data_IF_490160334728
#
_entry.id   IF_490160334728
#
_cell.length_a   1.000
_cell.length_b   1.000
_cell.length_c   1.000
_cell.angle_alpha   90.00
_cell.angle_beta   90.00
_cell.angle_gamma   90.00
#
_symmetry.space_group_name_H-M   'P 1'
#
loop_
_entity.id
_entity.type
_entity.pdbx_description
1 polymer ?
#
# COMPACT_ATOMS: atom_id res chain seq x y z
N UNK A 1 -0.76 -0.65 10.97
CA UNK A 1 -0.31 -2.03 10.62
C UNK A 1 -0.07 -3.06 11.11
N UNK A 2 -0.70 -4.09 10.45
CA UNK A 2 -0.43 -5.49 11.12
C UNK A 2 0.87 -6.42 10.68
N UNK A 3 1.91 -5.18 9.93
CA UNK A 3 3.25 -6.07 10.18
C UNK A 3 4.22 -5.63 11.42
N UNK A 4 4.66 -6.42 12.25
CA UNK A 4 6.05 -6.09 13.09
C UNK A 4 6.85 -5.86 12.18
N UNK A 5 7.48 -4.68 13.03
CA UNK A 5 9.12 -4.20 12.25
C UNK A 5 9.61 -5.40 11.83
N UNK A 6 10.01 -5.81 10.96
CA UNK A 6 10.45 -6.48 10.03
C UNK A 6 12.30 -6.61 10.44
N UNK A 7 12.76 -5.45 10.93
CA UNK A 7 14.13 -5.10 10.87
C UNK A 7 14.70 -5.42 13.25
N UNK A 8 13.58 -5.60 13.67
CA UNK A 8 13.82 -5.91 15.39
C UNK A 8 13.35 -7.12 15.62
N UNK A 9 13.04 -8.16 15.01
CA UNK A 9 12.55 -9.01 14.57
C UNK A 9 14.16 -10.41 15.91
N UNK A 10 13.77 -10.74 16.77
CA UNK A 10 14.82 -11.16 17.94
C UNK A 10 14.69 -12.18 17.19
N UNK A 11 15.71 -13.18 17.44
CA UNK A 11 15.70 -14.72 17.11
C UNK A 11 14.89 -15.36 17.85
N UNK A 12 15.07 -15.14 19.25
CA UNK A 12 13.60 -15.91 20.18
C UNK A 12 12.22 -15.68 20.13
N UNK A 13 11.91 -14.43 19.29
CA UNK A 13 11.05 -14.31 18.71
C UNK A 13 9.91 -15.16 17.31
N UNK A 14 10.90 -15.93 16.70
CA UNK A 14 10.73 -16.68 15.77
C UNK A 14 10.37 -18.04 16.08
N UNK A 15 10.77 -18.20 17.73
CA UNK A 15 9.78 -19.38 18.38
C UNK A 15 8.46 -19.69 19.21
N UNK A 16 8.26 -18.24 19.13
CA UNK A 16 6.91 -18.01 19.74
C UNK A 16 5.72 -19.08 19.31
N UNK A 17 5.34 -19.74 20.25
CA UNK A 17 4.05 -20.54 19.76
C UNK A 17 3.36 -20.13 19.51
N UNK A 18 2.77 -20.32 18.17
CA UNK A 18 1.33 -19.74 17.35
C UNK A 18 0.13 -21.15 17.55
N UNK A 19 -0.87 -20.81 16.90
CA UNK A 19 -2.00 -21.89 17.08
C UNK A 19 -1.86 -22.85 15.78
N UNK A 20 -0.99 -22.39 15.09
CA UNK A 20 -0.36 -23.41 13.59
C UNK A 20 1.31 -23.96 13.86
N UNK A 21 1.90 -23.68 14.89
CA UNK A 21 3.16 -24.13 15.57
C UNK A 21 3.96 -23.00 15.26
N UNK A 22 5.40 -23.21 15.50
CA UNK A 22 6.60 -21.67 15.75
C UNK A 22 5.76 -21.06 14.68
N UNK A 23 6.10 -19.88 15.21
CA UNK A 23 6.59 -18.83 14.43
C UNK A 23 6.86 -18.89 13.31
N UNK A 24 8.16 -19.25 13.37
CA UNK A 24 9.56 -19.09 12.20
C UNK A 24 8.80 -19.93 11.19
N UNK A 25 7.93 -21.04 11.15
CA UNK A 25 7.31 -21.92 10.12
C UNK A 25 5.59 -21.01 9.19
N UNK A 26 5.22 -20.76 10.41
CA UNK A 26 4.11 -19.98 9.72
C UNK A 26 4.22 -18.23 9.49
N UNK A 27 4.65 -17.43 9.45
CA UNK A 27 5.20 -16.19 9.26
C UNK A 27 5.22 -15.80 8.14
N UNK A 28 4.98 -16.81 7.38
CA UNK A 28 5.00 -16.34 5.23
C UNK A 28 3.67 -16.48 4.94
N UNK A 29 2.70 -16.66 5.87
CA UNK A 29 1.06 -17.37 5.85
C UNK A 29 0.59 -16.37 6.65
N UNK A 30 0.99 -15.37 7.72
CA UNK A 30 0.54 -14.61 8.31
C UNK A 30 -0.69 -13.32 7.55
N UNK A 31 -0.06 -12.92 6.80
CA UNK A 31 -1.08 -12.02 6.02
C UNK A 31 -2.42 -13.18 5.75
N UNK A 32 -1.98 -14.15 5.26
CA UNK A 32 -3.54 -14.64 4.36
C UNK A 32 -4.83 -15.43 5.88
N UNK A 33 -3.89 -15.47 7.45
CA UNK A 33 -4.73 -15.74 8.40
C UNK A 33 -5.27 -14.45 8.68
N UNK A 34 -4.57 -13.47 8.83
CA UNK A 34 -4.89 -11.95 9.32
C UNK A 34 -6.08 -11.88 8.79
N UNK A 35 -5.77 -11.75 7.13
CA UNK A 35 -7.38 -11.02 5.97
C UNK A 35 -8.42 -12.24 6.13
N UNK A 36 -8.00 -13.46 6.25
CA UNK A 36 -8.88 -14.34 6.53
C UNK A 36 -10.17 -14.13 7.78
N UNK A 37 -9.11 -14.14 8.56
CA UNK A 37 -10.33 -13.52 9.77
C UNK A 37 -10.97 -12.46 9.86
N UNK A 38 -10.50 -11.36 9.59
CA UNK A 38 -11.38 -10.46 9.13
C UNK A 38 -12.26 -10.21 8.04
N UNK A 39 -11.83 -10.97 7.05
CA UNK A 39 -13.21 -11.54 6.38
C UNK A 39 -14.45 -12.18 6.97
N UNK A 40 -14.13 -13.22 7.45
CA UNK A 40 -15.13 -13.93 8.57
C UNK A 40 -15.35 -13.38 9.38
N UNK A 41 -15.03 -12.87 10.23
CA UNK A 41 -16.12 -11.93 11.10
C UNK A 41 -16.48 -10.76 10.51
N UNK A 42 -15.91 -10.02 9.44
CA UNK A 42 -17.01 -8.89 8.85
C UNK A 42 -18.29 -9.89 7.99
N UNK A 43 -17.98 -10.68 7.19
CA UNK A 43 -19.41 -11.46 6.71
C UNK A 43 -20.10 -12.34 7.83
N UNK A 44 -20.03 -12.45 9.43
CA UNK A 44 -20.47 -12.74 10.16
C UNK A 44 -22.00 -11.80 10.68
N UNK A 45 -20.66 -10.32 10.75
CA UNK A 45 -21.67 -9.23 10.85
C UNK A 45 -22.79 -8.96 10.06
N UNK A 46 -22.14 -9.09 8.77
CA UNK A 46 -23.28 -8.38 7.82
C UNK A 46 -22.44 -9.26 6.30
N UNK A 47 -24.10 -9.58 5.73
CA UNK A 47 -23.84 -10.36 4.26
C UNK A 47 -24.54 -9.42 2.71
N UNK A 48 -24.96 -7.99 3.19
CA UNK A 48 -25.26 -7.29 2.31
C UNK A 48 -24.28 -6.41 1.42
N UNK A 49 -22.94 -6.05 2.11
CA UNK A 49 -22.27 -5.47 1.00
C UNK A 49 -20.76 -6.86 0.55
N UNK A 50 -20.30 -7.00 0.19
CA UNK A 50 -18.61 -6.91 -0.21
C UNK A 50 -17.79 -6.76 0.61
N UNK A 51 -17.13 -7.62 1.15
CA UNK A 51 -15.83 -7.48 1.90
C UNK A 51 -14.34 -6.71 0.80
N UNK A 52 -14.28 -5.96 1.51
CA UNK A 52 -12.56 -5.47 0.77
C UNK A 52 -11.85 -4.95 1.60
N UNK A 53 -10.64 -5.58 1.71
CA UNK A 53 -9.72 -5.77 2.47
C UNK A 53 -8.37 -4.83 1.66
N UNK A 54 -7.91 -3.76 2.29
CA UNK A 54 -6.44 -3.39 1.87
C UNK A 54 -5.27 -3.61 2.88
N UNK A 55 -4.01 -4.37 2.49
CA UNK A 55 -3.18 -5.04 3.04
C UNK A 55 -2.00 -4.88 2.42
N UNK A 56 -1.19 -4.87 3.25
CA UNK A 56 0.61 -4.16 3.14
C UNK A 56 1.45 -5.41 2.53
N UNK A 57 0.58 -6.68 2.92
CA UNK A 57 1.47 -8.27 2.95
C UNK A 57 0.57 -8.88 2.02
N UNK A 58 1.36 -10.01 1.45
CA UNK A 58 0.32 -10.64 0.57
C UNK A 58 0.91 -12.23 0.56
N UNK A 59 0.31 -13.08 0.75
CA UNK A 59 0.22 -14.51 0.52
C UNK A 59 -0.51 -15.42 -0.36
N UNK A 60 -0.09 -16.32 -0.81
CA UNK A 60 -1.19 -17.04 -1.98
C UNK A 60 -2.12 -17.87 -1.59
N UNK A 61 -3.66 -17.36 -2.04
CA UNK A 61 -4.72 -17.44 -1.41
C UNK A 61 -5.41 -16.44 -1.08
N UNK A 62 -5.01 -15.42 -0.75
CA UNK A 62 -5.43 -14.15 0.21
C UNK A 62 -6.74 -13.44 -0.81
N UNK A 63 -6.65 -13.94 -1.96
CA UNK A 63 -7.63 -12.83 -3.30
C UNK A 63 -8.97 -13.37 -2.91
N UNK A 64 -8.56 -14.54 -2.39
CA UNK A 64 -10.36 -15.38 -1.54
C UNK A 64 -10.97 -14.32 -0.58
N UNK A 65 -10.16 -13.48 -0.21
CA UNK A 65 -10.92 -12.90 0.87
C UNK A 65 -11.12 -11.57 0.43
N UNK A 66 -11.30 -11.10 -0.65
CA UNK A 66 -11.61 -9.58 -1.24
C UNK A 66 -10.17 -8.66 -0.52
N UNK A 67 -8.98 -9.36 -0.51
CA UNK A 67 -7.68 -8.14 -0.31
C UNK A 67 -7.24 -7.62 -1.34
N UNK A 68 -6.88 -6.76 -1.32
CA UNK A 68 -6.47 -5.72 -2.69
C UNK A 68 -5.02 -5.66 -1.54
N UNK A 69 -3.66 -5.74 -2.06
CA UNK A 69 -2.30 -5.75 -1.73
C UNK A 69 -1.71 -4.31 -2.40
N UNK A 70 -0.88 -3.60 -1.25
CA UNK A 70 -0.60 -2.57 -2.31
C UNK A 70 1.27 -2.33 -2.09
N UNK A 71 2.14 -1.68 -2.61
CA UNK A 71 3.93 -2.11 -2.44
C UNK A 71 4.41 -1.28 -1.63
N UNK A 72 3.29 -0.73 0.02
CA UNK A 72 3.98 0.40 0.84
C UNK A 72 4.04 1.68 0.51
N UNK A 73 5.13 1.98 1.79
CA UNK A 73 5.45 3.25 1.54
C UNK A 73 6.69 3.55 0.53
N UNK A 74 6.80 3.46 -0.73
CA UNK A 74 8.09 3.16 -1.74
C UNK A 74 8.41 5.17 -2.04
N UNK A 75 9.49 4.88 -2.33
CA UNK A 75 9.91 6.50 -2.17
C UNK A 75 9.36 7.15 -3.67
N UNK A 76 9.29 8.26 -3.70
CA UNK A 76 9.13 9.15 -5.17
C UNK A 76 9.93 9.19 -6.01
N UNK A 77 10.45 8.24 -6.95
CA UNK A 77 11.11 8.36 -7.97
C UNK A 77 10.56 7.75 -8.78
N UNK A 78 11.64 8.05 -10.19
CA UNK A 78 11.46 7.30 -11.31
C UNK A 78 11.55 5.61 -11.07
N UNK A 79 12.69 5.31 -10.53
CA UNK A 79 12.97 3.88 -10.27
C UNK A 79 11.93 3.17 -9.35
N UNK A 80 11.54 3.73 -8.55
CA UNK A 80 10.41 2.99 -7.67
C UNK A 80 9.41 2.83 -8.61
N UNK A 81 8.93 4.46 -9.39
CA UNK A 81 8.07 3.86 -10.54
C UNK A 81 7.95 2.69 -11.45
N UNK A 82 9.07 2.25 -11.66
CA UNK A 82 9.38 1.80 -12.98
C UNK A 82 9.46 0.50 -11.87
N UNK A 83 9.51 -0.18 -10.63
CA UNK A 83 9.64 -1.29 -10.35
C UNK A 83 7.94 -1.72 -9.95
N UNK A 84 7.03 -0.57 -9.82
CA UNK A 84 5.66 -1.00 -9.57
C UNK A 84 5.41 -1.85 -10.74
N UNK A 85 5.67 -1.40 -12.02
CA UNK A 85 5.18 -2.65 -13.02
C UNK A 85 5.44 -3.59 -13.28
N UNK A 86 6.34 -4.52 -13.38
CA UNK A 86 6.61 -5.68 -12.81
C UNK A 86 6.34 -5.96 -11.47
N UNK A 87 5.79 -5.60 -9.88
CA UNK A 87 5.59 -5.63 -9.44
C UNK A 87 4.14 -6.21 -9.42
N UNK A 88 3.30 -5.29 -9.84
CA UNK A 88 1.64 -5.64 -10.66
C UNK A 88 1.75 -6.60 -11.23
N UNK A 89 2.47 -6.73 -12.24
CA UNK A 89 2.73 -8.24 -13.34
C UNK A 89 2.57 -9.17 -12.31
N UNK A 90 3.91 -9.24 -11.33
CA UNK A 90 4.15 -10.83 -10.76
C UNK A 90 2.88 -11.17 -9.42
N UNK A 91 2.32 -10.01 -9.12
CA UNK A 91 1.24 -10.23 -8.12
C UNK A 91 0.21 -11.10 -9.38
N UNK A 92 -0.13 -10.41 -10.58
CA UNK A 92 -1.21 -11.16 -10.92
C UNK A 92 -1.00 -12.58 -11.69
N UNK A 93 0.28 -12.66 -11.79
CA UNK A 93 0.82 -14.14 -12.21
C UNK A 93 0.74 -14.88 -11.27
N UNK A 94 1.01 -14.50 -9.91
CA UNK A 94 0.91 -15.34 -8.69
C UNK A 94 -1.06 -15.64 -8.30
N UNK A 95 -1.62 -15.20 -9.42
CA UNK A 95 -2.78 -14.99 -8.72
C UNK A 95 -3.68 -14.33 -8.13
N UNK A 96 -2.70 -13.04 -7.78
CA UNK A 96 -3.14 -11.83 -6.86
C UNK A 96 -3.46 -10.84 -7.73
N UNK A 97 -4.32 -10.24 -8.82
CA UNK A 97 -4.56 -9.47 -9.42
C UNK A 97 -4.97 -8.27 -8.98
N UNK A 98 -5.37 -8.29 -7.56
CA UNK A 98 -5.48 -6.87 -6.62
C UNK A 98 -4.69 -6.28 -6.00
N UNK A 99 -3.97 -5.39 -7.26
CA UNK A 99 -2.94 -4.88 -6.60
C UNK A 99 -3.24 -3.45 -7.04
N UNK A 100 -2.04 -2.93 -6.32
CA UNK A 100 -1.94 -1.27 -6.46
C UNK A 100 -0.45 -0.53 -5.60
N UNK A 101 0.27 0.60 -6.30
CA UNK A 101 1.22 1.46 -5.44
C UNK A 101 0.19 2.68 -5.01
N UNK A 102 1.03 3.27 -4.31
CA UNK A 102 0.75 4.98 -3.72
C UNK A 102 1.43 5.87 -5.00
N UNK A 103 -0.21 6.79 -5.75
CA UNK A 103 0.37 7.45 -7.05
C UNK A 103 0.83 7.92 -6.55
N UNK A 104 2.03 8.61 -6.98
CA UNK A 104 3.29 9.51 -7.11
C UNK A 104 4.19 9.05 -5.95
N UNK A 105 4.57 7.89 -5.09
CA UNK A 105 5.04 7.18 -4.45
C UNK A 105 4.81 8.13 -2.94
N UNK A 106 4.68 7.04 -1.87
CA UNK A 106 4.49 7.17 -0.73
C UNK A 106 5.34 8.40 0.06
N UNK A 107 6.73 8.43 0.17
CA UNK A 107 7.84 9.39 0.20
C UNK A 107 7.65 10.27 -0.47
N UNK A 108 7.67 11.82 -0.57
CA UNK A 108 7.89 12.86 -1.23
C UNK A 108 8.48 14.12 -0.76
N UNK A 109 8.72 13.87 0.78
CA UNK A 109 9.64 15.16 1.46
C UNK A 109 11.25 15.52 0.98
N UNK A 110 12.09 14.82 0.00
CA UNK A 110 12.91 14.75 -0.86
C UNK A 110 12.22 16.00 -1.66
N UNK A 111 11.39 16.31 -2.11
CA UNK A 111 11.02 17.74 -3.29
C UNK A 111 10.68 18.63 -2.77
N UNK A 112 10.44 18.84 -1.61
CA UNK A 112 10.06 19.86 -0.32
C UNK A 112 10.99 20.64 -0.31
N UNK A 113 11.18 22.15 -0.05
CA UNK A 113 12.21 22.85 -0.09
C UNK A 113 12.65 22.65 1.88
N UNK A 114 11.68 22.49 2.32
CA UNK A 114 11.93 22.29 3.80
C UNK A 114 11.04 21.38 4.40
N UNK A 115 11.24 20.95 5.55
CA UNK A 115 10.70 20.07 6.44
C UNK A 115 9.08 20.06 5.92
N UNK A 116 8.58 18.80 5.48
CA UNK A 116 6.46 19.40 5.35
C UNK A 116 6.32 20.43 5.06
N UNK A 117 6.68 21.19 4.23
CA UNK A 117 6.52 22.57 3.62
C UNK A 117 5.57 22.23 2.31
N UNK A 118 4.80 20.88 1.98
CA UNK A 118 4.42 21.11 1.01
C UNK A 118 4.64 21.94 -0.44
N UNK A 119 5.79 22.01 -0.83
CA UNK A 119 6.48 22.58 -1.76
C UNK A 119 6.51 21.83 -2.86
N UNK A 120 6.80 20.41 -2.86
CA UNK A 120 6.66 19.79 -3.67
C UNK A 120 5.22 19.76 -4.75
N UNK A 121 4.03 20.13 -3.73
CA UNK A 121 3.38 20.10 -4.71
C UNK A 121 3.41 20.65 -5.77
N UNK A 122 3.70 21.94 -6.12
CA UNK A 122 4.98 22.82 -6.82
C UNK A 122 6.09 22.57 -7.46
N UNK A 123 6.82 21.67 -6.89
CA UNK A 123 7.59 21.13 -7.80
C UNK A 123 7.34 20.15 -9.15
N UNK A 124 7.75 20.77 -10.22
CA UNK A 124 8.08 20.33 -11.63
C UNK A 124 8.02 18.88 -11.71
N UNK A 125 9.33 18.71 -11.44
CA UNK A 125 9.93 17.14 -11.25
C UNK A 125 9.03 16.06 -10.49
N UNK A 126 8.25 16.48 -9.27
CA UNK A 126 7.53 15.60 -8.71
C UNK A 126 5.95 15.64 -9.24
N UNK A 127 5.75 17.23 -9.61
CA UNK A 127 4.27 16.48 -10.85
C UNK A 127 4.35 15.86 -12.05
N UNK A 128 5.60 15.96 -12.61
CA UNK A 128 5.84 15.06 -14.03
C UNK A 128 5.77 13.40 -13.34
N UNK A 129 6.70 13.05 -12.46
CA UNK A 129 6.85 11.92 -11.65
C UNK A 129 4.92 11.22 -11.40
N UNK A 130 4.26 12.28 -10.36
CA UNK A 130 2.97 11.89 -9.94
C UNK A 130 2.27 11.53 -11.53
N UNK A 131 1.76 12.48 -12.41
CA UNK A 131 1.46 12.54 -13.47
C UNK A 131 1.39 11.18 -14.25
N UNK A 132 2.57 10.76 -14.33
CA UNK A 132 2.80 9.24 -14.93
C UNK A 132 2.27 8.44 -14.32
N UNK A 133 2.54 8.65 -12.68
CA UNK A 133 2.00 7.46 -11.50
C UNK A 133 0.40 7.00 -11.46
N UNK A 134 -0.25 8.56 -11.65
CA UNK A 134 -1.60 8.77 -12.22
C UNK A 134 -1.89 7.69 -13.15
N UNK A 135 -1.20 8.32 -14.48
CA UNK A 135 -1.44 7.05 -15.59
C UNK A 135 -1.60 5.86 -15.34
N UNK A 136 -0.38 5.27 -14.80
CA UNK A 136 -0.72 3.91 -14.35
C UNK A 136 -1.65 3.34 -13.35
N UNK A 137 -1.96 3.90 -12.91
CA UNK A 137 -2.69 3.83 -11.70
C UNK A 137 -4.18 3.62 -12.54
N UNK A 138 -4.50 4.72 -13.29
CA UNK A 138 -5.65 4.65 -13.94
C UNK A 138 -6.11 3.20 -14.19
N UNK A 139 -5.22 2.27 -14.33
CA UNK A 139 -5.42 0.97 -15.25
C UNK A 139 -4.80 -0.21 -13.89
N UNK A 140 -4.81 0.18 -12.60
CA UNK A 140 -4.66 -1.01 -11.45
C UNK A 140 -6.11 -0.62 -10.97
N UNK A 141 -6.51 -2.31 -10.44
CA UNK A 141 -7.64 -2.59 -10.02
C UNK A 141 -8.33 -1.87 -8.97
N UNK A 142 -6.91 -1.19 -7.97
CA UNK A 142 -7.74 -0.12 -7.10
C UNK A 142 -6.59 1.24 -7.36
N UNK A 143 -7.64 2.34 -8.09
CA UNK A 143 -6.51 3.56 -7.90
C UNK A 143 -6.59 4.30 -6.73
N UNK A 144 -5.09 4.91 -6.04
CA UNK A 144 -5.41 5.32 -4.66
C UNK A 144 -4.05 6.45 -4.78
N UNK A 145 -4.55 7.60 -4.68
CA UNK A 145 -3.65 8.56 -4.16
C UNK A 145 -3.21 8.66 -2.89
N UNK A 146 -2.33 8.52 -2.20
CA UNK A 146 -1.86 8.35 -1.17
C UNK A 146 -0.27 8.11 -0.79
N UNK A 147 -0.03 9.28 0.34
CA UNK A 147 1.49 9.35 0.92
C UNK A 147 1.75 10.46 1.82
N UNK A 148 2.84 10.46 2.49
CA UNK A 148 3.06 11.60 3.08
C UNK A 148 3.95 12.58 2.20
N UNK A 149 4.79 13.64 3.27
CA UNK A 149 4.98 14.88 2.72
C UNK A 149 4.60 16.16 2.16
N UNK A 150 3.28 15.16 1.31
CA UNK A 150 2.53 16.50 0.42
C UNK A 150 0.86 15.60 0.29
N UNK A 151 0.22 16.78 0.04
CA UNK A 151 -1.04 16.74 0.21
C UNK A 151 -1.40 16.05 -1.19
N UNK A 152 -2.10 14.97 -1.05
CA UNK A 152 -2.82 14.42 -2.73
C UNK A 152 -3.96 14.17 -2.66
N UNK A 153 -4.78 14.32 -1.53
CA UNK A 153 -6.10 14.46 -2.03
C UNK A 153 -6.43 15.85 -2.47
N UNK A 154 -7.34 16.02 -4.34
CA UNK A 154 -7.30 16.55 -4.41
C UNK A 154 -8.15 18.19 -4.27
N UNK A 155 -8.56 18.12 -3.17
CA UNK A 155 -9.27 19.21 -2.29
C UNK A 155 -8.37 19.46 -1.65
N UNK A 156 -7.04 19.11 -1.49
CA UNK A 156 -5.82 19.75 -0.82
C UNK A 156 -4.90 20.17 -1.64
N UNK A 157 -4.84 19.67 -2.33
CA UNK A 157 -3.59 19.62 -3.39
C UNK A 157 -3.32 21.06 -3.18
N UNK A 158 -2.15 21.88 -2.88
CA UNK A 158 -1.35 23.27 -2.90
C UNK A 158 -0.83 24.15 -1.73
N UNK A 159 -2.10 23.99 -0.95
CA UNK A 159 -1.80 24.35 0.42
C UNK A 159 -2.73 23.90 1.43
N UNK A 160 -1.64 23.48 2.53
CA UNK A 160 -2.16 22.77 3.93
C UNK A 160 -3.46 23.21 4.69
N UNK A 161 -4.66 22.92 3.92
CA UNK A 161 -5.87 22.93 4.72
C UNK A 161 -6.89 24.16 3.64
N UNK A 162 -6.79 23.94 2.64
CA UNK A 162 -7.08 24.93 1.74
C UNK A 162 -7.14 24.22 -0.21
N UNK A 163 -8.09 23.98 -0.12
CA UNK A 163 -8.91 23.52 -1.32
C UNK A 163 -8.08 23.60 -2.98
N UNK A 164 -7.47 23.22 -3.61
CA UNK A 164 -7.12 23.45 -5.06
C UNK A 164 -8.24 23.26 -5.34
N UNK A 165 -9.02 23.99 -5.48
CA UNK A 165 -9.62 24.61 -7.11
C UNK A 165 -9.41 25.49 -7.62
N UNK A 166 -9.11 25.39 -8.98
CA UNK A 166 -8.63 25.99 -10.40
C UNK A 166 -9.03 25.25 -11.63
#
# INVERSE_FOLDING_TARGET
STEPDHLDWKPEDMDTKTYLGPFRKVRNAYPLMTVGGVYDHQRAVTSDKRVFILTRSGFLGQQRYGANVWSGDVASTWESFRNQIPAGLNFSLCGMPHWNSDIGGFFAGHYNKSWNDDSASKNPLYQELYVRWLQFGTFNPMMRSHGTDVYREIYKFGKKGEPVYD
#
